data_IF_534969678087
#
_entry.id   IF_534969678087
#
_cell.length_a   1.000
_cell.length_b   1.000
_cell.length_c   1.000
_cell.angle_alpha   90.00
_cell.angle_beta   90.00
_cell.angle_gamma   90.00
#
_symmetry.space_group_name_H-M   'P 1'
#
loop_
_entity.id
_entity.type
_entity.pdbx_description
1 polymer ?
#
# COMPACT_ATOMS: atom_id res chain seq x y z
N UNK A 1 -20.93 14.95 -34.88
CA UNK A 1 -20.43 13.74 -33.99
C UNK A 1 -18.89 14.09 -33.56
N UNK A 2 -19.04 14.29 -32.11
CA UNK A 2 -17.73 15.00 -31.34
C UNK A 2 -16.72 13.57 -30.96
N UNK A 3 -16.25 12.97 -31.88
CA UNK A 3 -14.99 12.23 -31.18
C UNK A 3 -14.16 12.53 -30.11
N UNK A 4 -14.34 12.52 -28.97
CA UNK A 4 -13.65 13.33 -28.15
C UNK A 4 -12.17 12.26 -27.72
N UNK A 5 -11.31 12.59 -28.97
CA UNK A 5 -10.13 11.64 -29.45
C UNK A 5 -9.51 11.81 -27.83
N UNK A 6 -8.79 10.58 -27.39
CA UNK A 6 -7.82 10.29 -26.36
C UNK A 6 -6.97 11.44 -26.48
N UNK A 7 -6.66 11.98 -25.31
CA UNK A 7 -5.46 12.80 -25.05
C UNK A 7 -3.87 12.72 -25.10
N UNK A 8 -3.54 12.52 -26.53
CA UNK A 8 -2.56 12.41 -27.12
C UNK A 8 -0.93 13.44 -26.91
N UNK A 9 -1.51 14.52 -26.48
CA UNK A 9 -0.80 15.81 -26.52
C UNK A 9 -0.22 16.41 -25.43
N UNK A 10 -1.35 16.48 -24.57
CA UNK A 10 -0.39 17.09 -23.52
C UNK A 10 0.98 16.61 -22.77
N UNK A 11 1.53 17.32 -22.08
CA UNK A 11 2.91 16.69 -21.34
C UNK A 11 1.83 16.03 -20.48
N UNK A 12 2.53 15.02 -19.89
CA UNK A 12 1.64 14.04 -18.97
C UNK A 12 2.48 14.15 -17.62
N UNK A 13 1.35 14.98 -17.10
CA UNK A 13 1.15 15.15 -15.15
C UNK A 13 1.87 13.82 -15.00
N UNK A 14 2.65 13.91 -14.00
CA UNK A 14 3.17 12.93 -13.06
C UNK A 14 1.87 11.97 -12.75
N UNK A 15 1.78 10.86 -12.92
CA UNK A 15 0.45 10.03 -13.09
C UNK A 15 0.71 10.06 -11.38
N UNK A 16 -0.15 10.01 -10.91
CA UNK A 16 -0.36 9.58 -9.59
C UNK A 16 -0.69 8.02 -9.30
N UNK A 17 0.59 7.70 -8.24
CA UNK A 17 0.25 6.82 -7.84
C UNK A 17 -0.46 5.74 -7.66
N UNK A 18 -0.83 4.39 -7.64
CA UNK A 18 -2.01 3.65 -7.34
C UNK A 18 -2.42 3.94 -5.66
N UNK A 19 -1.10 3.76 -4.73
CA UNK A 19 -1.26 3.89 -3.49
C UNK A 19 -1.50 5.43 -2.88
N UNK A 20 -0.97 6.20 -3.53
CA UNK A 20 -1.42 7.69 -3.49
C UNK A 20 -3.09 8.06 -4.02
N UNK A 21 -3.77 7.15 -4.82
CA UNK A 21 -4.99 7.04 -5.16
C UNK A 21 -6.02 6.42 -4.36
N UNK A 22 -5.24 5.36 -4.06
CA UNK A 22 -5.66 4.65 -2.74
C UNK A 22 -6.10 5.50 -1.49
N UNK A 23 -5.32 6.07 -1.14
CA UNK A 23 -5.34 6.63 0.61
C UNK A 23 -3.90 5.97 1.42
N UNK A 24 -3.13 4.87 0.75
CA UNK A 24 -2.56 3.78 1.86
C UNK A 24 -0.89 4.84 1.58
N UNK A 25 -0.50 4.12 2.52
CA UNK A 25 1.32 4.85 2.80
C UNK A 25 1.96 3.00 2.10
N UNK A 26 1.27 2.04 2.08
CA UNK A 26 2.14 0.54 1.53
C UNK A 26 1.58 1.06 0.11
N UNK A 27 2.83 0.14 -0.33
CA UNK A 27 2.90 0.33 -2.08
C UNK A 27 2.21 -0.84 -2.97
N UNK A 28 0.91 -0.63 -3.47
CA UNK A 28 -0.20 -1.10 -3.89
C UNK A 28 0.39 -1.77 -5.22
N UNK A 29 1.64 -0.81 -5.81
CA UNK A 29 2.34 -1.31 -6.97
C UNK A 29 3.24 -2.46 -6.65
N UNK A 30 3.58 -2.49 -5.83
CA UNK A 30 4.44 -3.27 -5.32
C UNK A 30 3.73 -4.91 -4.67
N UNK A 31 2.60 -4.62 -4.37
CA UNK A 31 1.89 -5.99 -3.57
C UNK A 31 0.79 -6.46 -4.89
N UNK A 32 0.83 -5.95 -6.24
CA UNK A 32 -0.03 -6.47 -7.30
C UNK A 32 1.22 -7.40 -7.87
N UNK A 33 2.72 -6.79 -8.30
CA UNK A 33 3.41 -7.19 -8.71
C UNK A 33 3.98 -8.83 -8.24
N UNK A 34 3.77 -8.77 -6.54
CA UNK A 34 4.29 -9.98 -5.99
C UNK A 34 3.19 -10.98 -6.00
N UNK A 35 2.19 -10.15 -5.54
CA UNK A 35 0.15 -11.34 -6.42
C UNK A 35 0.79 -12.19 -7.46
N UNK A 36 1.32 -11.45 -8.44
CA UNK A 36 1.28 -11.85 -9.43
C UNK A 36 2.68 -13.07 -9.82
N UNK A 37 3.56 -12.72 -8.94
CA UNK A 37 5.12 -13.31 -9.03
C UNK A 37 4.59 -14.72 -8.28
N UNK A 38 3.55 -14.54 -7.55
CA UNK A 38 3.34 -15.64 -5.98
C UNK A 38 2.28 -17.43 -6.59
N UNK A 39 2.08 -16.93 -8.37
CA UNK A 39 1.48 -18.00 -8.84
C UNK A 39 -0.04 -18.31 -8.17
N UNK A 40 -0.82 -17.30 -7.56
CA UNK A 40 -2.03 -17.48 -6.25
C UNK A 40 -3.11 -17.76 -7.64
N UNK A 41 -3.02 -17.06 -8.28
CA UNK A 41 -4.40 -17.20 -9.81
C UNK A 41 -3.48 -17.09 -10.92
N UNK A 42 -3.85 -17.43 -12.33
CA UNK A 42 -3.49 -16.96 -13.44
C UNK A 42 -3.74 -15.60 -13.47
N UNK A 43 -4.94 -14.99 -12.70
CA UNK A 43 -5.21 -13.28 -13.43
C UNK A 43 -5.45 -12.78 -11.70
N UNK A 44 -4.65 -11.66 -11.46
CA UNK A 44 -5.26 -10.57 -10.22
C UNK A 44 -6.02 -9.32 -10.74
N UNK A 45 -7.48 -9.46 -9.82
CA UNK A 45 -7.96 -8.17 -10.14
C UNK A 45 -7.62 -6.79 -9.41
N UNK A 46 -7.83 -5.78 -10.55
CA UNK A 46 -7.32 -4.63 -10.40
C UNK A 46 -7.33 -4.25 -8.79
N UNK A 47 -8.72 -4.11 -7.97
CA UNK A 47 -9.02 -4.24 -6.48
C UNK A 47 -8.12 -4.86 -5.50
N UNK A 48 -8.02 -6.03 -5.72
CA UNK A 48 -7.39 -6.82 -4.88
C UNK A 48 -5.71 -6.70 -4.49
N UNK A 49 -4.82 -6.01 -5.12
CA UNK A 49 -3.57 -5.27 -4.38
C UNK A 49 -3.93 -4.09 -3.78
N UNK A 50 -5.07 -3.29 -3.85
CA UNK A 50 -5.65 -2.39 -2.92
C UNK A 50 -5.90 -2.58 -1.89
N UNK A 51 -6.70 -3.66 -1.74
CA UNK A 51 -7.53 -4.22 -0.39
C UNK A 51 -6.48 -5.13 0.32
N UNK A 52 -5.73 -5.53 -0.35
CA UNK A 52 -4.19 -6.36 0.77
C UNK A 52 -3.48 -4.98 1.40
N UNK A 53 -2.96 -4.45 -0.09
CA UNK A 53 -2.56 -3.45 0.63
C UNK A 53 -2.76 -2.71 2.26
N UNK A 54 -4.10 -2.13 1.96
CA UNK A 54 -4.67 -1.45 3.02
C UNK A 54 -4.38 -2.33 4.35
N UNK A 55 -4.94 -3.63 4.53
CA UNK A 55 -5.44 -4.71 5.51
C UNK A 55 -3.51 -5.06 6.10
N UNK A 56 -2.96 -5.43 5.37
CA UNK A 56 -1.37 -4.74 5.66
C UNK A 56 -0.72 -3.87 6.37
N UNK A 57 -1.31 -2.29 6.24
CA UNK A 57 -0.84 -1.31 6.72
C UNK A 57 -1.42 -1.01 8.12
N UNK A 58 -2.82 -1.90 8.37
CA UNK A 58 -3.60 -1.81 9.13
C UNK A 58 -3.28 -2.61 10.15
N UNK A 59 -2.95 -3.79 9.89
CA UNK A 59 -1.98 -4.92 10.86
C UNK A 59 -1.04 -4.51 11.05
N UNK A 60 0.00 -3.68 10.10
CA UNK A 60 1.42 -2.98 10.75
C UNK A 60 1.05 -1.70 11.98
N UNK A 61 0.03 -0.95 11.57
CA UNK A 61 -0.02 0.00 12.48
C UNK A 61 -0.38 -0.19 14.07
N UNK A 62 -1.65 -1.01 14.12
CA UNK A 62 -1.96 -2.12 15.09
C UNK A 62 -1.18 -2.88 15.97
N UNK A 63 -0.07 -3.30 15.15
CA UNK A 63 1.10 -3.91 16.34
C UNK A 63 1.94 -2.87 16.55
N UNK A 64 2.62 -1.71 15.42
CA UNK A 64 3.15 -0.78 15.76
C UNK A 64 2.76 0.25 17.24
N UNK A 65 1.63 0.13 16.96
CA UNK A 65 0.93 1.16 18.17
C UNK A 65 1.08 0.56 19.47
N UNK A 66 0.60 -0.66 19.51
CA UNK A 66 0.74 -1.45 20.72
C UNK A 66 2.55 -1.33 20.88
N UNK A 67 3.58 -1.53 20.30
CA UNK A 67 4.57 -2.27 20.48
C UNK A 67 5.89 -0.66 20.91
N UNK A 68 4.23 0.63 20.33
CA UNK A 68 5.45 1.89 20.69
C UNK A 68 5.12 2.08 22.00
N UNK A 69 3.49 1.42 22.49
CA UNK A 69 3.10 1.49 24.08
C UNK A 69 4.12 1.09 24.41
N UNK A 70 4.36 -0.58 24.43
CA UNK A 70 5.63 -1.59 25.57
C UNK A 70 6.22 -0.52 25.28
N UNK A 71 7.03 0.26 24.52
CA UNK A 71 8.11 0.51 24.44
C UNK A 71 8.85 1.85 25.59
N UNK A 72 7.10 2.53 25.49
CA UNK A 72 7.05 4.01 26.27
C UNK A 72 7.30 3.44 27.85
N UNK A 73 5.99 2.28 28.02
CA UNK A 73 6.20 1.91 29.33
C UNK A 73 7.37 1.84 29.69
N UNK A 74 8.44 0.48 29.02
CA UNK A 74 10.11 0.65 29.33
C UNK A 74 10.60 1.94 29.34
N UNK A 75 10.28 3.07 29.16
CA UNK A 75 11.05 4.14 29.31
C UNK A 75 12.02 4.32 28.31
N UNK A 76 11.81 3.62 26.70
CA UNK A 76 12.51 3.88 25.70
C UNK A 76 11.88 4.31 24.45
N UNK A 77 12.49 5.08 23.85
CA UNK A 77 11.83 5.99 22.30
C UNK A 77 11.97 4.67 21.18
N UNK A 78 12.62 3.70 21.28
CA UNK A 78 12.72 2.87 20.25
C UNK A 78 12.58 1.58 20.15
N UNK A 79 11.46 1.13 19.39
CA UNK A 79 11.11 -0.22 19.59
C UNK A 79 12.23 -1.17 19.49
N UNK A 80 11.90 -2.46 20.04
CA UNK A 80 12.93 -3.55 20.29
C UNK A 80 12.12 -4.78 19.94
N UNK A 81 12.89 -6.16 19.70
CA UNK A 81 12.14 -7.28 19.63
C UNK A 81 11.08 -7.71 20.84
N UNK A 82 11.56 -7.44 21.98
CA UNK A 82 10.40 -7.18 23.38
C UNK A 82 9.45 -7.24 23.42
N UNK A 83 9.15 -5.74 22.42
CA UNK A 83 8.23 -5.02 22.71
C UNK A 83 6.96 -5.52 21.57
N UNK A 84 7.69 -5.90 20.71
CA UNK A 84 6.70 -6.91 19.47
C UNK A 84 6.43 -8.19 20.54
#
# INVERSE_FOLDING_TARGET
>A
MSGRGKQVGKARAKAKSRSSRAGLQFPVGRVHRLLRKGNYAERVGAGAPVYMAAVLEYLTAEILELAGNAARDNKKTRIIPRHL
#
